data_IF_562246004552
#
_entry.id   IF_562246004552
#
_cell.length_a   1.000
_cell.length_b   1.000
_cell.length_c   1.000
_cell.angle_alpha   90.00
_cell.angle_beta   90.00
_cell.angle_gamma   90.00
#
_symmetry.space_group_name_H-M   'P 1'
#
loop_
_entity.id
_entity.type
_entity.pdbx_description
1 polymer ?
#
# COMPACT_ATOMS: atom_id res chain seq x y z
N UNK A 1 11.61 -10.85 26.66
CA UNK A 1 11.31 -12.20 26.45
C UNK A 1 12.59 -13.37 26.27
N UNK A 2 12.30 -14.05 27.05
CA UNK A 2 13.68 -15.18 27.37
C UNK A 2 13.45 -16.56 26.71
N UNK A 3 14.37 -17.06 26.36
CA UNK A 3 14.33 -17.63 25.12
C UNK A 3 13.60 -19.27 25.76
N UNK A 4 12.51 -19.88 25.22
CA UNK A 4 11.83 -20.53 25.44
C UNK A 4 12.35 -21.95 25.41
N UNK A 5 13.48 -22.58 26.12
CA UNK A 5 13.51 -23.84 26.37
C UNK A 5 12.51 -25.09 25.89
N UNK A 6 11.68 -24.69 26.78
CA UNK A 6 10.52 -25.96 27.17
C UNK A 6 9.82 -25.81 25.81
N UNK A 7 9.70 -25.24 25.26
CA UNK A 7 8.85 -25.46 23.32
C UNK A 7 9.87 -26.07 22.58
N UNK A 8 11.06 -26.47 22.68
CA UNK A 8 11.83 -26.52 21.71
C UNK A 8 12.01 -28.52 22.04
N UNK A 9 12.12 -29.39 23.13
CA UNK A 9 12.95 -30.04 23.81
C UNK A 9 11.95 -30.54 23.71
N UNK A 10 10.61 -30.96 23.37
CA UNK A 10 9.52 -31.47 23.99
C UNK A 10 9.55 -32.95 23.68
N UNK A 11 10.21 -32.98 22.50
CA UNK A 11 10.97 -34.54 22.04
C UNK A 11 11.62 -35.17 23.61
N UNK A 12 12.64 -34.55 23.70
CA UNK A 12 13.42 -35.12 24.67
C UNK A 12 13.19 -35.36 26.04
N UNK A 13 11.82 -34.44 26.49
CA UNK A 13 11.19 -34.59 27.78
C UNK A 13 10.86 -35.78 27.67
N UNK A 14 9.65 -35.99 26.51
CA UNK A 14 8.50 -36.99 26.62
C UNK A 14 9.26 -38.24 26.50
N UNK A 15 10.84 -38.35 25.85
CA UNK A 15 11.29 -39.62 25.56
C UNK A 15 11.94 -39.84 27.20
N UNK A 16 12.36 -39.17 27.80
CA UNK A 16 12.58 -39.44 29.52
C UNK A 16 11.21 -39.62 30.21
N UNK A 17 10.02 -39.38 29.67
CA UNK A 17 8.53 -39.73 30.51
C UNK A 17 8.53 -40.74 30.23
N UNK A 18 8.67 -41.25 29.18
CA UNK A 18 8.30 -42.78 28.48
C UNK A 18 9.16 -43.51 29.12
N UNK A 19 10.35 -43.55 29.02
CA UNK A 19 11.81 -44.29 29.86
C UNK A 19 11.83 -44.46 31.26
N UNK A 20 11.14 -43.56 31.92
CA UNK A 20 10.60 -43.27 33.55
C UNK A 20 9.55 -44.09 33.78
N UNK A 21 8.69 -44.14 32.64
CA UNK A 21 7.28 -45.09 32.74
C UNK A 21 6.40 -44.03 33.44
N UNK A 22 6.16 -43.05 33.74
CA UNK A 22 5.41 -42.13 34.05
C UNK A 22 3.98 -41.69 32.74
N UNK A 23 5.03 -41.55 31.19
CA UNK A 23 4.16 -41.86 30.38
C UNK A 23 4.19 -43.55 29.44
N UNK A 24 2.75 -44.18 29.86
CA UNK A 24 2.75 -45.54 29.34
C UNK A 24 2.68 -45.94 27.87
N UNK A 25 1.98 -45.06 27.46
CA UNK A 25 1.71 -45.02 25.81
C UNK A 25 2.17 -43.65 24.65
N UNK A 26 3.49 -43.89 24.14
CA UNK A 26 3.72 -42.98 23.33
C UNK A 26 2.93 -42.14 22.30
N UNK A 27 3.04 -40.56 22.49
CA UNK A 27 2.41 -39.83 22.21
C UNK A 27 1.82 -40.02 20.91
N UNK A 28 0.89 -40.35 19.84
CA UNK A 28 0.93 -40.44 18.43
C UNK A 28 1.95 -39.30 17.75
N UNK A 29 1.98 -37.82 17.94
CA UNK A 29 3.38 -37.59 17.46
C UNK A 29 4.69 -37.32 17.37
N UNK A 30 4.86 -38.37 18.59
CA UNK A 30 6.36 -38.39 18.90
C UNK A 30 7.46 -39.10 18.00
N UNK A 31 7.07 -40.08 16.63
CA UNK A 31 7.39 -40.35 15.72
C UNK A 31 7.67 -39.38 14.72
N UNK A 32 6.37 -38.36 14.59
CA UNK A 32 6.69 -37.40 13.59
C UNK A 32 7.68 -36.29 13.83
N UNK A 33 7.70 -35.88 15.00
CA UNK A 33 8.72 -35.05 15.80
C UNK A 33 10.07 -35.58 15.73
N UNK A 34 10.47 -36.88 15.86
CA UNK A 34 11.61 -37.42 15.96
C UNK A 34 12.29 -37.61 14.44
N UNK A 35 11.60 -37.85 13.74
CA UNK A 35 11.84 -37.88 11.57
C UNK A 35 11.95 -36.68 11.15
N UNK A 36 11.23 -35.18 11.69
CA UNK A 36 11.43 -33.79 11.54
C UNK A 36 11.58 -32.84 12.94
N UNK A 37 12.95 -32.75 13.50
CA UNK A 37 13.11 -31.87 14.24
C UNK A 37 12.66 -30.96 14.14
N UNK A 38 12.47 -30.27 15.10
CA UNK A 38 12.38 -28.38 15.25
C UNK A 38 13.68 -27.70 14.36
N UNK A 39 14.08 -26.52 13.87
CA UNK A 39 14.72 -25.62 13.74
C UNK A 39 15.13 -24.76 14.92
N UNK A 40 16.29 -25.11 15.90
CA UNK A 40 16.84 -24.64 16.74
C UNK A 40 17.70 -23.38 16.97
N UNK A 41 18.20 -23.08 15.96
CA UNK A 41 19.11 -21.79 15.93
C UNK A 41 17.84 -20.76 15.63
N UNK A 42 18.26 -20.21 17.28
CA UNK A 42 17.56 -18.61 17.87
C UNK A 42 18.72 -17.85 17.55
N UNK A 43 19.85 -17.91 17.13
CA UNK A 43 21.13 -17.15 17.30
C UNK A 43 20.94 -15.79 16.17
N UNK A 44 21.41 -14.39 16.55
CA UNK A 44 21.08 -13.21 15.88
C UNK A 44 22.06 -13.27 14.43
N UNK A 45 21.23 -13.94 13.36
CA UNK A 45 22.32 -13.73 12.69
C UNK A 45 22.44 -12.31 11.40
N UNK A 46 23.75 -12.25 10.76
CA UNK A 46 24.23 -10.67 10.16
C UNK A 46 23.68 -10.98 9.02
N UNK A 47 22.77 -9.46 8.67
CA UNK A 47 22.16 -9.52 6.92
C UNK A 47 23.21 -9.15 6.33
N UNK A 48 23.25 -10.34 5.34
CA UNK A 48 24.09 -10.00 4.42
C UNK A 48 24.01 -9.21 3.58
N UNK A 49 24.18 -7.74 2.85
CA UNK A 49 23.95 -6.70 2.45
C UNK A 49 23.54 -7.80 0.54
N UNK A 50 22.83 -7.82 0.07
CA UNK A 50 22.41 -8.00 -1.32
C UNK A 50 22.10 -6.84 -2.30
N UNK A 51 21.45 -5.87 -1.59
CA UNK A 51 21.17 -4.70 -2.71
C UNK A 51 22.71 -4.13 -3.06
N UNK A 52 23.26 -4.36 -4.32
CA UNK A 52 23.63 -3.35 -5.11
C UNK A 52 23.49 -2.04 -5.30
N UNK A 53 23.27 -1.50 -4.29
CA UNK A 53 23.71 0.14 -4.13
C UNK A 53 24.86 0.74 -4.54
N UNK A 54 24.69 0.43 -6.08
CA UNK A 54 25.79 1.25 -6.97
C UNK A 54 25.90 2.91 -6.13
N UNK A 55 26.52 2.92 -4.94
CA UNK A 55 26.93 4.03 -4.45
C UNK A 55 27.49 4.43 -4.93
N UNK A 56 27.28 5.52 -6.04
CA UNK A 56 27.76 6.55 -6.73
C UNK A 56 28.32 7.26 -5.64
N UNK A 57 29.93 6.84 -5.61
CA UNK A 57 30.59 7.76 -4.78
C UNK A 57 30.85 9.13 -5.04
N UNK A 58 29.56 9.91 -4.56
CA UNK A 58 30.02 11.18 -4.38
C UNK A 58 31.38 11.72 -3.99
N UNK A 59 32.65 12.09 -4.98
CA UNK A 59 33.76 12.45 -4.30
C UNK A 59 33.39 13.47 -3.74
N UNK A 60 33.81 13.62 -1.95
CA UNK A 60 33.86 14.92 -1.37
C UNK A 60 35.15 15.03 -2.10
N UNK A 61 34.72 16.54 -2.02
CA UNK A 61 36.17 17.19 -2.55
C UNK A 61 37.30 17.48 -1.13
N UNK A 62 37.06 17.15 -0.03
CA UNK A 62 37.96 17.17 0.85
C UNK A 62 38.13 15.69 1.43
N UNK A 63 39.79 15.43 1.53
CA UNK A 63 40.19 14.34 1.75
C UNK A 63 39.57 13.46 3.09
N UNK A 64 39.15 12.30 3.10
CA UNK A 64 38.68 11.80 4.54
C UNK A 64 40.27 11.84 5.50
N UNK A 65 40.63 12.46 6.42
CA UNK A 65 41.82 12.19 7.25
C UNK A 65 41.61 11.62 8.52
N UNK A 66 40.60 11.02 8.97
CA UNK A 66 40.40 10.46 10.45
C UNK A 66 39.07 9.92 9.94
N UNK A 67 39.00 8.21 11.08
CA UNK A 67 38.47 7.52 11.16
C UNK A 67 37.16 8.26 12.15
N UNK A 68 35.44 7.99 11.87
CA UNK A 68 35.09 8.42 12.59
C UNK A 68 34.24 7.11 13.46
N UNK A 69 34.45 7.13 15.13
CA UNK A 69 34.30 5.47 15.73
C UNK A 69 32.51 5.35 15.65
N UNK A 70 31.68 6.51 15.64
CA UNK A 70 30.14 5.85 16.00
C UNK A 70 29.69 5.54 14.98
N UNK A 71 30.28 5.47 14.03
CA UNK A 71 29.58 4.59 12.51
C UNK A 71 29.63 2.86 12.57
N UNK A 72 30.10 2.50 13.22
CA UNK A 72 30.78 0.73 13.53
C UNK A 72 29.69 0.15 14.24
N UNK A 73 28.26 0.75 14.70
CA UNK A 73 27.80 -0.18 15.88
C UNK A 73 26.38 -0.33 14.79
N UNK A 74 25.81 -1.87 15.36
CA UNK A 74 24.54 -2.15 15.41
C UNK A 74 23.59 -2.68 13.83
N UNK A 75 24.44 -2.30 12.98
CA UNK A 75 23.57 -2.50 11.41
C UNK A 75 23.61 -3.67 10.97
N UNK A 76 24.93 -4.51 11.49
CA UNK A 76 24.93 -5.71 10.53
C UNK A 76 23.57 -6.78 11.03
N UNK A 77 23.35 -6.60 12.30
CA UNK A 77 22.05 -7.30 12.87
C UNK A 77 20.71 -6.61 12.39
N UNK A 78 20.60 -5.77 11.88
CA UNK A 78 19.20 -5.32 11.64
C UNK A 78 18.57 -5.39 10.33
N UNK A 79 17.77 -5.65 10.24
CA UNK A 79 16.76 -5.69 8.90
C UNK A 79 17.16 -4.52 7.93
N UNK A 80 17.61 -4.78 6.82
CA UNK A 80 17.67 -3.27 5.86
C UNK A 80 16.18 -3.05 5.23
N UNK A 81 16.21 -1.56 5.14
CA UNK A 81 15.01 -1.23 4.68
C UNK A 81 14.88 -1.57 3.22
N UNK A 82 14.12 -1.92 2.47
CA UNK A 82 14.05 -1.85 0.79
C UNK A 82 13.28 -0.95 0.20
N UNK A 83 14.82 -0.45 -0.68
CA UNK A 83 14.34 0.64 -1.74
C UNK A 83 14.52 0.73 -3.12
N UNK A 84 13.19 0.64 -3.55
CA UNK A 84 13.36 0.77 -5.13
C UNK A 84 13.24 2.11 -5.75
N UNK A 85 14.09 1.88 -6.90
CA UNK A 85 13.96 3.46 -7.82
C UNK A 85 12.60 3.69 -8.20
N UNK A 86 11.74 2.70 -8.32
CA UNK A 86 10.45 2.58 -9.09
C UNK A 86 9.41 3.27 -7.79
N UNK A 87 9.98 3.40 -6.65
CA UNK A 87 8.73 3.74 -5.32
C UNK A 87 9.89 5.65 -5.53
N UNK A 88 10.47 5.81 -6.03
CA UNK A 88 10.86 7.21 -6.32
C UNK A 88 9.91 7.38 -7.38
N UNK A 89 10.16 6.84 -8.46
CA UNK A 89 9.03 7.01 -9.69
C UNK A 89 7.81 7.31 -9.66
N UNK A 90 7.14 6.29 -8.72
CA UNK A 90 5.84 6.16 -7.93
C UNK A 90 5.51 7.49 -7.29
N UNK A 91 5.80 7.84 -6.66
CA UNK A 91 6.18 9.39 -5.77
C UNK A 91 5.90 10.52 -6.70
N UNK A 92 6.84 10.45 -7.40
CA UNK A 92 6.86 11.61 -8.51
C UNK A 92 5.52 11.51 -9.52
N UNK A 93 5.04 10.38 -9.57
CA UNK A 93 3.85 10.24 -10.67
C UNK A 93 2.65 11.07 -9.86
N UNK A 94 2.51 10.16 -8.49
CA UNK A 94 1.37 11.15 -7.65
C UNK A 94 1.65 11.94 -7.41
N UNK A 95 2.49 12.77 -7.13
CA UNK A 95 2.75 13.65 -6.91
C UNK A 95 2.46 15.10 -7.85
N UNK A 96 2.82 14.59 -9.17
CA UNK A 96 2.34 14.93 -10.16
C UNK A 96 1.00 14.93 -10.98
N UNK A 97 0.59 13.70 -10.47
CA UNK A 97 -1.29 13.41 -10.67
C UNK A 97 -1.90 12.97 -9.48
N UNK A 98 -2.37 14.23 -8.73
CA UNK A 98 -3.21 14.12 -7.62
C UNK A 98 -4.44 12.92 -7.83
N UNK A 99 -5.44 13.38 -8.69
CA UNK A 99 -6.47 12.75 -9.08
C UNK A 99 -6.21 11.34 -9.70
N UNK A 100 -5.03 10.45 -10.42
CA UNK A 100 -5.06 9.37 -10.44
C UNK A 100 -5.17 8.48 -8.79
N UNK A 101 -4.70 8.89 -7.33
CA UNK A 101 -4.99 8.60 -6.48
C UNK A 101 -6.82 8.54 -6.10
N UNK A 102 -7.21 8.89 -6.93
CA UNK A 102 -9.16 8.75 -7.12
C UNK A 102 -9.71 7.40 -7.39
N UNK A 103 -8.49 6.81 -8.20
CA UNK A 103 -8.97 5.82 -9.16
C UNK A 103 -9.10 4.63 -8.31
N UNK A 104 -9.91 3.98 -8.22
CA UNK A 104 -9.78 2.54 -6.54
C UNK A 104 -8.75 1.96 -7.78
N UNK A 105 -7.95 0.73 -6.42
CA UNK A 105 -6.80 0.16 -6.49
C UNK A 105 -7.36 -0.80 -6.08
N UNK A 106 -7.28 -2.01 -6.23
CA UNK A 106 -7.40 -3.86 -5.66
C UNK A 106 -6.15 -4.07 -5.42
N UNK A 107 -5.72 -4.10 -3.98
CA UNK A 107 -4.45 -4.80 -3.59
C UNK A 107 -4.81 -5.84 -3.17
N UNK A 108 -5.59 -6.62 -3.60
CA UNK A 108 -5.60 -8.25 -2.67
C UNK A 108 -5.02 -8.98 -4.02
N UNK A 109 -4.24 -9.71 -4.09
CA UNK A 109 -3.73 -10.42 -5.40
C UNK A 109 -4.27 -11.64 -6.08
N UNK A 110 -4.25 -11.92 -7.10
CA UNK A 110 -5.01 -13.35 -7.22
C UNK A 110 -3.93 -14.75 -7.05
N UNK A 111 -4.85 -15.66 -7.10
CA UNK A 111 -3.96 -17.03 -6.49
C UNK A 111 -2.64 -17.54 -7.35
N UNK A 112 -2.94 -16.81 -8.33
CA UNK A 112 -1.84 -17.29 -9.51
C UNK A 112 -1.03 -16.05 -10.20
N UNK A 113 -0.23 -15.77 -9.24
CA UNK A 113 0.23 -14.79 -9.14
C UNK A 113 1.88 -14.92 -10.35
N UNK A 114 1.92 -15.89 -11.01
CA UNK A 114 2.78 -16.79 -12.04
C UNK A 114 2.73 -15.59 -13.17
N UNK A 115 1.31 -15.28 -13.36
CA UNK A 115 1.46 -14.29 -14.45
C UNK A 115 2.03 -12.96 -14.69
N UNK A 116 2.30 -12.48 -12.96
CA UNK A 116 2.82 -10.58 -12.88
C UNK A 116 4.45 -11.23 -13.52
N UNK A 117 5.25 -12.37 -13.80
CA UNK A 117 6.72 -12.31 -14.10
C UNK A 117 6.93 -12.96 -15.75
N UNK A 118 5.60 -12.55 -16.30
CA UNK A 118 5.71 -12.36 -17.78
C UNK A 118 4.71 -11.43 -18.61
N UNK A 119 4.74 -10.54 -17.97
CA UNK A 119 4.59 -9.29 -18.30
C UNK A 119 5.62 -8.95 -18.93
N UNK A 120 5.00 -8.18 -20.58
CA UNK A 120 5.98 -7.95 -21.86
C UNK A 120 5.39 -6.17 -21.95
N UNK A 121 6.27 -5.21 -21.00
CA UNK A 121 6.55 -4.04 -21.01
C UNK A 121 6.67 -3.22 -22.44
N UNK A 122 6.91 -3.77 -23.15
CA UNK A 122 6.70 -3.13 -24.91
C UNK A 122 5.82 -2.22 -25.39
N UNK A 123 4.81 -2.62 -24.63
CA UNK A 123 3.79 -1.71 -24.41
C UNK A 123 3.16 -1.22 -23.07
N UNK A 124 2.46 -0.34 -23.11
CA UNK A 124 2.29 0.58 -21.78
C UNK A 124 0.71 -0.62 -21.37
N UNK A 125 -0.04 -0.26 -22.30
CA UNK A 125 -1.46 -1.61 -22.14
C UNK A 125 -1.40 -2.89 -21.34
N UNK A 126 -1.03 -3.68 -20.82
CA UNK A 126 -1.71 -5.20 -20.55
C UNK A 126 -2.89 -5.18 -20.09
N UNK A 127 -2.95 -7.03 -20.61
CA UNK A 127 -4.26 -7.81 -20.40
C UNK A 127 -4.61 -7.85 -18.86
N UNK A 128 -3.91 -8.60 -18.51
CA UNK A 128 -3.98 -9.50 -16.78
C UNK A 128 -4.31 -8.02 -15.87
N UNK A 129 -3.42 -6.84 -16.35
CA UNK A 129 -3.52 -5.95 -14.85
C UNK A 129 -3.96 -4.41 -15.63
N UNK A 130 -4.81 -3.83 -14.30
CA UNK A 130 -5.46 -2.75 -14.09
C UNK A 130 -4.45 -1.29 -15.13
N UNK A 131 -5.33 -0.61 -15.95
CA UNK A 131 -4.47 0.69 -16.23
C UNK A 131 -3.98 1.74 -15.07
N UNK A 132 -3.28 1.56 -15.03
CA UNK A 132 -2.62 2.46 -13.73
C UNK A 132 -1.67 3.08 -14.14
N UNK A 133 -0.83 4.04 -13.27
CA UNK A 133 0.34 4.63 -12.90
C UNK A 133 1.78 3.91 -12.66
N UNK A 134 0.96 2.26 -12.17
CA UNK A 134 2.45 1.48 -11.58
C UNK A 134 2.32 1.24 -13.56
N UNK A 135 1.65 1.38 -14.77
CA UNK A 135 1.94 0.97 -15.76
C UNK A 135 2.74 2.22 -16.60
N UNK A 136 2.79 3.11 -15.98
CA UNK A 136 4.03 4.03 -16.46
C UNK A 136 5.16 3.61 -15.59
N UNK A 137 5.33 3.43 -14.68
CA UNK A 137 6.13 3.05 -13.79
C UNK A 137 7.55 2.14 -14.45
N UNK A 138 6.58 0.79 -14.63
CA UNK A 138 7.35 -0.30 -15.17
C UNK A 138 7.45 -0.25 -16.14
N UNK A 139 6.90 0.82 -17.46
CA UNK A 139 7.04 0.93 -19.11
C UNK A 139 8.42 1.67 -18.97
N UNK A 140 8.84 3.02 -17.80
CA UNK A 140 9.84 3.71 -17.88
C UNK A 140 11.09 2.60 -17.74
N UNK A 141 10.86 1.33 -16.91
CA UNK A 141 12.21 0.69 -16.08
C UNK A 141 12.77 -0.22 -17.89
N UNK A 142 11.75 -0.59 -18.39
CA UNK A 142 11.65 -1.41 -19.82
C UNK A 142 12.29 -0.52 -20.41
N UNK A 143 11.87 0.39 -20.66
CA UNK A 143 12.42 1.52 -22.14
C UNK A 143 14.21 1.81 -21.50
N UNK A 144 14.26 2.26 -20.04
CA UNK A 144 15.23 2.18 -19.80
C UNK A 144 16.73 0.79 -19.62
N UNK A 145 16.26 -0.04 -19.54
CA UNK A 145 16.84 -1.68 -19.70
C UNK A 145 16.97 -2.04 -21.34
N UNK A 146 15.80 -1.75 -22.34
CA UNK A 146 15.85 -2.28 -23.24
C UNK A 146 16.85 -0.84 -24.11
N UNK A 147 16.24 -0.34 -24.56
CA UNK A 147 16.14 1.88 -25.63
C UNK A 147 17.29 2.65 -24.62
N UNK A 148 18.17 2.04 -23.47
CA UNK A 148 19.05 2.34 -22.83
C UNK A 148 18.88 4.11 -22.85
N UNK A 149 17.56 4.90 -23.02
CA UNK A 149 17.42 6.18 -22.49
C UNK A 149 17.60 6.39 -21.28
N UNK A 150 17.59 7.94 -21.35
CA UNK A 150 17.79 8.24 -19.46
C UNK A 150 16.25 8.25 -19.04
N UNK A 151 16.79 8.28 -17.58
CA UNK A 151 15.62 8.00 -16.85
C UNK A 151 14.37 9.05 -16.69
N UNK A 152 15.04 10.27 -17.59
CA UNK A 152 13.56 11.08 -17.22
C UNK A 152 13.18 11.36 -18.98
N UNK A 153 13.59 10.47 -19.69
CA UNK A 153 13.47 10.64 -21.11
C UNK A 153 12.28 9.60 -20.97
N UNK A 154 12.84 8.56 -20.68
CA UNK A 154 11.91 7.16 -20.64
C UNK A 154 10.52 7.72 -19.99
N UNK A 155 11.01 8.42 -19.08
CA UNK A 155 9.46 9.10 -17.99
C UNK A 155 8.49 9.78 -19.07
N UNK A 156 9.09 10.71 -19.66
CA UNK A 156 8.32 11.19 -20.53
C UNK A 156 7.61 10.97 -21.36
N UNK A 157 7.90 9.85 -22.54
CA UNK A 157 7.81 9.00 -23.02
C UNK A 157 6.27 7.79 -22.72
N UNK A 158 6.55 7.35 -21.30
CA UNK A 158 5.61 6.66 -20.97
C UNK A 158 4.65 7.22 -20.39
N UNK A 159 4.89 8.67 -19.80
CA UNK A 159 3.75 9.54 -19.66
C UNK A 159 2.73 10.46 -20.35
N UNK A 160 3.54 10.42 -22.02
CA UNK A 160 2.95 11.01 -23.14
C UNK A 160 1.86 9.46 -23.77
N UNK A 161 2.74 8.40 -23.69
CA UNK A 161 1.96 6.95 -24.13
C UNK A 161 0.99 6.77 -23.19
N UNK A 162 0.63 6.87 -21.78
CA UNK A 162 -0.48 7.05 -20.77
C UNK A 162 -1.61 7.95 -21.29
N UNK A 163 -1.45 9.33 -21.37
CA UNK A 163 -2.08 10.70 -21.74
C UNK A 163 -2.48 9.88 -22.99
N UNK A 164 -2.23 8.99 -24.33
CA UNK A 164 -2.65 8.78 -25.60
C UNK A 164 -3.88 7.65 -24.97
N UNK A 165 -3.62 6.87 -24.04
CA UNK A 165 -4.47 5.57 -23.36
C UNK A 165 -5.62 6.33 -22.72
N UNK A 166 -5.23 6.89 -22.21
CA UNK A 166 -6.55 8.13 -21.03
C UNK A 166 -7.18 8.65 -21.64
N UNK A 167 -6.94 9.73 -22.88
CA UNK A 167 -8.11 10.11 -23.81
C UNK A 167 -8.66 9.67 -24.64
N UNK A 168 -8.41 7.89 -24.67
CA UNK A 168 -8.63 7.12 -25.74
C UNK A 168 -10.03 6.80 -25.09
N UNK A 169 -9.92 6.26 -23.50
CA UNK A 169 -10.44 5.65 -22.52
C UNK A 169 -11.74 6.49 -22.41
N UNK A 170 -11.38 7.93 -22.41
CA UNK A 170 -12.43 8.56 -22.13
C UNK A 170 -13.20 8.86 -23.28
N UNK A 171 -12.80 8.75 -24.40
CA UNK A 171 -13.51 9.19 -25.74
C UNK A 171 -14.20 7.90 -25.53
N UNK A 172 -13.76 6.59 -25.36
CA UNK A 172 -14.80 5.44 -25.44
C UNK A 172 -15.54 5.27 -24.87
N UNK A 173 -15.79 5.57 -23.02
CA UNK A 173 -16.99 5.67 -22.47
C UNK A 173 -17.62 6.99 -22.78
N UNK A 174 -17.79 7.76 -23.50
CA UNK A 174 -18.24 8.96 -23.96
C UNK A 174 -19.02 8.75 -25.13
N UNK A 175 -18.44 7.83 -26.25
CA UNK A 175 -19.46 7.63 -27.12
C UNK A 175 -19.96 6.18 -27.12
N UNK A 176 -19.34 5.69 -26.34
CA UNK A 176 -20.32 4.35 -25.66
C UNK A 176 -21.82 4.68 -25.25
N UNK A 177 -21.62 5.87 -24.46
CA UNK A 177 -22.83 6.06 -23.94
C UNK A 177 -23.62 6.97 -25.21
N UNK A 178 -23.15 8.06 -25.51
CA UNK A 178 -23.96 8.28 -26.81
C UNK A 178 -24.72 7.57 -27.43
N UNK A 179 -23.74 6.59 -27.98
CA UNK A 179 -24.73 5.20 -28.78
C UNK A 179 -25.56 4.82 -28.08
N UNK A 180 -25.43 4.35 -26.81
CA UNK A 180 -26.65 3.86 -26.30
C UNK A 180 -27.33 4.51 -26.03
N UNK A 181 -27.66 5.75 -25.83
CA UNK A 181 -28.78 6.74 -25.78
C UNK A 181 -29.48 6.80 -26.96
N UNK A 182 -28.56 6.82 -27.96
CA UNK A 182 -29.45 7.11 -29.74
C UNK A 182 -30.34 5.62 -29.89
N UNK A 183 -29.30 4.47 -29.50
CA UNK A 183 -30.67 3.42 -29.88
C UNK A 183 -31.76 3.03 -28.74
N UNK A 184 -32.31 4.12 -28.28
CA UNK A 184 -33.23 4.05 -26.96
C UNK A 184 -32.48 4.00 -25.27
N UNK A 185 -31.39 3.68 -25.20
CA UNK A 185 -31.03 3.22 -23.86
C UNK A 185 -31.44 4.14 -22.96
N UNK A 186 -32.06 3.26 -21.86
CA UNK A 186 -32.68 4.80 -20.72
C UNK A 186 -31.39 4.16 -19.45
N UNK A 187 -30.83 5.43 -19.06
CA UNK A 187 -30.29 5.21 -17.86
C UNK A 187 -30.83 5.53 -16.72
N UNK A 188 -31.50 5.10 -15.66
CA UNK A 188 -32.04 5.56 -14.28
C UNK A 188 -31.65 6.66 -13.80
N UNK A 189 -30.53 6.89 -13.24
CA UNK A 189 -29.82 8.19 -12.63
C UNK A 189 -28.65 8.21 -13.12
N UNK A 190 -28.15 9.42 -12.85
CA UNK A 190 -27.00 10.11 -13.55
C UNK A 190 -26.35 9.71 -12.17
N UNK A 191 -24.61 9.84 -12.64
CA UNK A 191 -23.82 9.87 -10.70
C UNK A 191 -24.21 11.19 -10.58
N UNK A 192 -24.33 12.22 -11.16
CA UNK A 192 -24.35 13.60 -10.77
C UNK A 192 -25.63 13.70 -9.89
N UNK A 193 -26.84 13.57 -10.10
CA UNK A 193 -28.58 13.47 -9.57
C UNK A 193 -28.27 12.57 -8.80
N UNK A 194 -27.94 11.24 -8.62
CA UNK A 194 -26.97 10.28 -7.09
C UNK A 194 -26.37 11.11 -6.32
N UNK A 195 -25.60 11.84 -6.61
CA UNK A 195 -24.79 12.76 -6.09
C UNK A 195 -25.93 14.29 -5.44
N UNK A 196 -26.39 14.71 -6.14
CA UNK A 196 -27.31 15.56 -5.48
C UNK A 196 -28.79 15.10 -4.42
N UNK A 197 -28.97 13.39 -4.56
CA UNK A 197 -30.07 13.43 -3.90
C UNK A 197 -28.86 12.64 -2.94
N UNK A 198 -28.07 12.85 -2.35
CA UNK A 198 -27.08 12.19 -1.30
C UNK A 198 -26.78 13.75 -0.32
N UNK A 199 -26.26 14.66 -1.27
CA UNK A 199 -26.33 15.93 -0.50
C UNK A 199 -27.56 16.44 -0.11
N UNK A 200 -28.93 16.41 -0.71
CA UNK A 200 -30.00 16.97 -0.30
C UNK A 200 -30.49 16.02 1.25
N UNK A 201 -30.30 14.76 1.45
CA UNK A 201 -30.40 13.96 2.13
C UNK A 201 -29.78 14.75 3.39
N UNK A 202 -28.39 15.45 3.13
CA UNK A 202 -27.40 15.73 4.41
C UNK A 202 -28.32 17.43 4.62
N UNK A 203 -28.26 17.94 3.60
CA UNK A 203 -28.72 19.64 4.09
C UNK A 203 -30.39 19.27 4.89
N UNK A 204 -30.98 18.66 4.39
CA UNK A 204 -32.25 18.15 5.23
C UNK A 204 -31.77 18.40 6.50
N UNK A 205 -30.87 17.05 6.98
CA UNK A 205 -30.94 16.58 8.52
C UNK A 205 -29.87 17.98 9.22
N UNK A 206 -29.39 18.70 8.28
CA UNK A 206 -27.99 19.84 8.82
C UNK A 206 -29.33 21.17 9.24
N UNK A 207 -30.24 21.18 8.01
CA UNK A 207 -31.41 22.39 8.50
C UNK A 207 -32.35 21.80 9.61
N UNK A 208 -32.57 20.52 9.82
CA UNK A 208 -33.54 20.10 11.38
C UNK A 208 -32.17 20.98 12.44
N UNK A 209 -31.06 20.25 12.35
CA UNK A 209 -30.17 20.84 13.41
C UNK A 209 -30.11 21.75 13.71
N UNK A 210 -30.18 23.07 12.42
CA UNK A 210 -29.24 24.54 12.49
C UNK A 210 -30.94 24.99 13.23
N UNK A 211 -31.84 24.71 12.88
CA UNK A 211 -32.94 25.17 13.32
C UNK A 211 -33.08 24.96 15.35
N UNK A 212 -32.97 23.49 15.55
CA UNK A 212 -33.32 23.44 16.80
C UNK A 212 -31.78 24.30 17.37
N UNK A 213 -30.65 24.17 17.05
CA UNK A 213 -29.58 25.42 17.28
C UNK A 213 -29.86 26.54 17.83
N UNK A 214 -30.52 27.41 16.97
CA UNK A 214 -30.86 28.67 16.79
C UNK A 214 -31.91 28.73 18.01
N UNK A 215 -33.05 27.93 18.24
CA UNK A 215 -34.16 28.03 18.99
C UNK A 215 -33.38 28.23 20.52
N UNK A 216 -32.29 26.72 20.65
CA UNK A 216 -31.94 27.16 21.80
C UNK A 216 -31.11 28.11 22.46
N UNK A 217 -30.37 29.05 21.03
CA UNK A 217 -29.71 30.02 21.74
C UNK A 217 -30.55 31.22 21.84
N UNK A 218 -31.63 31.17 21.17
CA UNK A 218 -32.86 32.34 21.52
C UNK A 218 -33.43 32.02 22.66
N UNK A 219 -33.15 30.66 23.31
CA UNK A 219 -33.76 30.49 24.35
C UNK A 219 -32.85 31.31 25.67
N UNK A 220 -31.56 30.49 25.46
CA UNK A 220 -30.54 31.12 26.30
C UNK A 220 -30.58 32.15 26.35
N UNK A 221 -30.92 32.96 25.07
CA UNK A 221 -30.26 34.94 25.25
C UNK A 221 -31.63 35.76 26.02
N UNK A 222 -32.82 34.93 26.02
CA UNK A 222 -33.94 35.39 26.85
C UNK A 222 -33.71 35.22 27.76
N UNK A 223 -33.03 34.12 28.39
CA UNK A 223 -33.26 33.35 29.82
C UNK A 223 -32.04 34.25 30.51
N UNK A 224 -30.99 34.78 29.71
CA UNK A 224 -30.09 36.12 30.57
C UNK A 224 -30.69 37.18 30.73
N UNK A 225 -31.30 37.63 29.75
CA UNK A 225 -31.96 38.48 29.90
C UNK A 225 -33.02 38.82 30.93
N UNK A 226 -34.05 37.68 31.50
CA UNK A 226 -34.74 37.88 32.56
C UNK A 226 -34.43 37.90 33.87
N UNK A 227 -32.92 36.78 33.94
CA UNK A 227 -31.94 36.83 35.17
C UNK A 227 -31.61 38.50 35.53
N UNK A 228 -31.75 39.42 34.44
CA UNK A 228 -31.37 40.66 35.14
C UNK A 228 -32.20 41.74 35.41
N UNK A 229 -33.28 41.10 34.91
CA UNK A 229 -34.71 41.94 35.22
C UNK A 229 -34.61 41.23 37.36
N UNK A 230 -34.46 40.51 37.43
CA UNK A 230 -34.92 39.51 38.92
C UNK A 230 -34.17 40.12 39.68
N UNK A 231 -32.60 40.43 39.42
CA UNK A 231 -31.77 41.26 40.13
C UNK A 231 -31.28 42.68 40.32
N UNK A 232 -33.08 42.87 40.01
CA UNK A 232 -32.95 44.77 40.27
C UNK A 232 -34.32 44.87 41.25
#
# INVERSE_FOLDING_TARGET
MKIQQNAINILERTSNFLKSGVIKQQPAWYKVVGRIPPQVDLTRKAAVNRQNTTNFASQPSNFKTRVNPRTIKNKLYRSQKLEFVEDELRALFYDQHPWERANPKLVVENADDIELFELDWSNIRQLTKPFDGENVVQRTLYLVQNENLSILEAYDKARFEYYQVKMQLEAEDSISKEEATMYGAQFKESALEYGFQKEQEVIDQWKEEAEQQTELLQNKSAGINNLEKDST
#
